data_IF_640103271807
#
_entry.id   IF_640103271807
#
_cell.length_a   1.000
_cell.length_b   1.000
_cell.length_c   1.000
_cell.angle_alpha   90.00
_cell.angle_beta   90.00
_cell.angle_gamma   90.00
#
_symmetry.space_group_name_H-M   'P 1'
#
loop_
_entity.id
_entity.type
_entity.pdbx_description
1 polymer ?
#
# COMPACT_ATOMS: atom_id res chain seq x y z
N UNK A 1 -5.81 -4.98 23.46
CA UNK A 1 -5.42 -5.03 22.08
C UNK A 1 -5.46 -3.95 21.20
N UNK A 2 -5.52 -2.39 21.64
CA UNK A 2 -5.16 -1.18 20.86
C UNK A 2 -3.52 -0.88 21.30
N UNK A 3 -3.80 -1.46 22.44
CA UNK A 3 -1.98 -1.40 22.83
C UNK A 3 -0.99 -1.86 21.59
N UNK A 4 -1.18 -3.02 21.68
CA UNK A 4 -0.85 -4.12 20.97
C UNK A 4 -0.72 -3.61 19.76
N UNK A 5 -1.35 -3.25 19.04
CA UNK A 5 -1.99 -2.62 17.47
C UNK A 5 -0.58 -1.81 17.05
N UNK A 6 -0.74 -0.64 18.37
CA UNK A 6 -0.31 0.75 17.96
C UNK A 6 2.08 0.29 18.78
N UNK A 7 2.08 -1.18 19.07
CA UNK A 7 3.21 -1.58 19.44
C UNK A 7 3.61 -2.06 18.05
N UNK A 8 2.82 -2.95 17.27
CA UNK A 8 3.19 -3.30 16.12
C UNK A 8 3.57 -2.56 15.27
N UNK A 9 2.76 -1.47 15.48
CA UNK A 9 2.79 0.01 14.12
C UNK A 9 4.32 0.91 14.76
N UNK A 10 4.27 0.45 15.80
CA UNK A 10 5.50 1.40 16.29
C UNK A 10 6.14 0.34 16.09
N UNK A 11 6.29 -1.00 15.91
CA UNK A 11 7.81 -1.71 15.62
C UNK A 11 8.15 -1.57 13.89
N UNK A 12 6.80 -1.40 13.32
CA UNK A 12 7.03 -1.40 11.42
C UNK A 12 7.83 0.55 11.46
N UNK A 13 7.40 1.08 12.18
CA UNK A 13 7.97 2.58 11.98
C UNK A 13 9.33 2.22 12.19
N UNK A 14 9.72 1.64 13.45
CA UNK A 14 11.58 1.41 13.88
C UNK A 14 12.18 1.09 12.46
N UNK A 15 11.35 0.49 12.04
CA UNK A 15 12.20 -1.11 10.87
C UNK A 15 12.50 0.32 9.70
N UNK A 16 11.25 1.07 9.40
CA UNK A 16 11.68 2.30 8.40
C UNK A 16 11.44 3.97 8.69
N UNK A 17 12.20 4.36 9.85
CA UNK A 17 11.99 5.99 10.39
C UNK A 17 11.70 6.18 9.22
N UNK A 18 11.66 7.10 8.07
CA UNK A 18 11.91 8.03 6.79
C UNK A 18 10.77 7.67 5.81
N UNK A 19 10.15 6.52 5.74
CA UNK A 19 9.42 6.40 5.01
C UNK A 19 8.00 6.30 5.10
N UNK A 20 6.87 6.32 4.52
CA UNK A 20 5.56 6.63 4.17
C UNK A 20 5.15 5.31 4.40
N UNK A 21 4.33 5.02 5.69
CA UNK A 21 3.85 3.72 5.63
C UNK A 21 1.92 3.96 6.06
N UNK A 22 1.32 3.35 5.68
CA UNK A 22 -0.15 3.48 5.27
C UNK A 22 -0.81 2.40 6.54
N UNK A 23 -2.12 2.55 6.68
CA UNK A 23 -2.41 1.32 7.50
C UNK A 23 -3.86 0.82 6.37
N UNK A 24 -3.70 -0.82 6.26
CA UNK A 24 -4.78 -1.26 5.71
C UNK A 24 -4.85 -2.75 6.20
N UNK A 25 -5.18 -2.31 7.71
CA UNK A 25 -5.50 -3.30 8.82
C UNK A 25 -7.36 -3.04 8.66
N UNK A 26 -7.77 -2.35 8.33
CA UNK A 26 -9.63 -2.59 8.88
C UNK A 26 -10.26 -3.47 8.49
N UNK A 27 -9.83 -3.78 7.21
CA UNK A 27 -10.21 -5.34 6.28
C UNK A 27 -10.14 -6.53 6.92
N UNK A 28 -9.52 -6.76 7.75
CA UNK A 28 -9.24 -7.57 8.44
C UNK A 28 -9.94 -8.08 9.78
N UNK A 29 -10.80 -7.13 10.19
CA UNK A 29 -11.42 -6.75 11.44
C UNK A 29 -12.80 -6.38 10.87
N UNK A 30 -13.80 -7.26 12.01
CA UNK A 30 -15.35 -6.18 12.27
C UNK A 30 -15.27 -4.75 11.96
N UNK A 31 -16.27 -4.57 10.90
CA UNK A 31 -16.03 -2.99 11.02
C UNK A 31 -16.22 -2.12 12.24
N UNK A 32 -17.20 -2.74 13.17
CA UNK A 32 -17.01 -1.42 14.62
C UNK A 32 -15.84 -1.57 15.60
N UNK A 33 -14.56 -2.55 14.92
CA UNK A 33 -13.29 -2.21 15.22
C UNK A 33 -12.14 -1.49 14.30
N UNK A 34 -12.87 -0.92 13.30
CA UNK A 34 -12.08 -1.47 11.93
C UNK A 34 -10.78 0.09 12.81
N UNK A 35 -11.76 1.58 12.55
CA UNK A 35 -11.40 2.62 12.70
C UNK A 35 -10.32 2.12 14.30
N UNK A 36 -10.70 1.61 15.04
CA UNK A 36 -9.60 1.28 16.24
C UNK A 36 -7.92 1.10 15.63
N UNK A 37 -8.19 -0.23 14.76
CA UNK A 37 -6.90 -0.70 14.26
C UNK A 37 -6.40 0.31 13.60
N UNK A 38 -6.95 1.87 12.68
CA UNK A 38 -6.57 2.66 12.04
C UNK A 38 -6.24 3.38 12.80
N UNK A 39 -6.52 3.90 14.16
CA UNK A 39 -6.31 4.99 15.23
C UNK A 39 -4.82 4.39 16.16
N UNK A 40 -5.02 3.02 16.06
CA UNK A 40 -3.94 3.02 16.80
C UNK A 40 -2.47 2.67 15.62
N UNK A 41 -2.54 2.28 14.55
CA UNK A 41 -1.47 2.94 13.75
C UNK A 41 -1.35 4.31 13.64
N UNK A 42 -1.46 4.88 13.91
CA UNK A 42 -1.35 6.05 13.75
C UNK A 42 -0.63 6.53 15.14
N UNK A 43 -1.40 6.45 16.21
CA UNK A 43 -0.64 6.39 17.70
C UNK A 43 0.66 5.75 17.33
N UNK A 44 1.26 4.77 16.90
CA UNK A 44 2.38 3.96 16.25
C UNK A 44 2.94 4.52 15.41
N UNK A 45 2.73 5.74 14.81
CA UNK A 45 3.50 6.65 14.22
C UNK A 45 3.50 6.62 12.60
N UNK A 46 2.52 5.81 12.15
CA UNK A 46 2.05 5.38 10.64
C UNK A 46 1.52 6.99 9.97
N UNK A 47 1.75 6.93 8.72
CA UNK A 47 1.63 8.85 8.04
C UNK A 47 -0.06 8.27 7.55
N UNK A 48 -0.75 7.36 7.14
CA UNK A 48 -2.31 7.28 6.86
C UNK A 48 -2.82 5.94 7.46
N UNK A 49 -3.88 5.72 6.68
CA UNK A 49 -4.83 4.76 6.89
C UNK A 49 -5.72 4.37 5.77
N UNK A 50 -6.54 4.10 6.09
CA UNK A 50 -7.11 3.43 4.33
C UNK A 50 -8.96 3.23 4.66
N UNK A 51 -9.09 3.19 5.96
CA UNK A 51 -10.62 3.01 6.26
C UNK A 51 -11.43 4.65 6.43
N UNK A 52 -12.36 5.10 5.63
CA UNK A 52 -12.96 6.37 5.31
C UNK A 52 -13.63 6.77 6.86
N UNK A 53 -14.67 6.22 7.06
CA UNK A 53 -15.12 6.28 8.55
C UNK A 53 -14.72 6.51 9.31
N UNK A 54 -12.87 5.97 9.74
CA UNK A 54 -12.03 6.51 10.42
C UNK A 54 -11.54 7.81 10.66
N UNK A 55 -11.44 8.55 8.74
CA UNK A 55 -11.14 9.29 9.07
C UNK A 55 -12.04 10.72 9.27
N UNK A 56 -13.43 10.79 9.45
CA UNK A 56 -14.53 11.08 10.03
C UNK A 56 -14.13 11.36 11.65
N UNK A 57 -13.78 9.98 12.66
CA UNK A 57 -13.50 10.14 13.87
C UNK A 57 -12.44 11.08 13.79
N UNK A 58 -11.39 10.82 13.25
CA UNK A 58 -9.81 11.50 13.12
C UNK A 58 -9.84 13.01 12.79
N UNK A 59 -10.73 13.23 11.97
CA UNK A 59 -10.34 14.64 11.53
C UNK A 59 -9.46 14.82 10.26
N UNK A 60 -9.29 13.41 9.94
CA UNK A 60 -8.23 13.25 8.85
C UNK A 60 -8.80 12.62 7.79
N UNK A 61 -8.28 12.67 6.22
CA UNK A 61 -8.24 12.24 4.97
C UNK A 61 -7.86 10.50 5.22
N UNK A 62 -9.00 9.95 4.31
CA UNK A 62 -8.23 8.15 4.50
C UNK A 62 -7.28 8.69 3.04
N UNK A 63 -6.12 7.55 3.37
CA UNK A 63 -5.48 7.45 1.69
C UNK A 63 -5.61 6.56 1.21
N UNK A 64 -5.84 6.32 0.22
CA UNK A 64 -6.54 4.84 -0.61
C UNK A 64 -6.07 4.37 -1.58
N UNK A 65 -6.01 3.18 -1.84
CA UNK A 65 -5.52 2.79 -3.14
C UNK A 65 -6.85 1.64 -3.62
N UNK A 66 -6.34 1.40 -5.38
CA UNK A 66 -7.58 0.91 -5.54
C UNK A 66 -6.96 -0.84 -5.36
N UNK A 67 -8.54 -1.81 -5.05
CA UNK A 67 -8.45 -3.10 -4.38
C UNK A 67 -8.30 -3.78 -5.73
N UNK A 68 -7.62 -5.09 -5.59
CA UNK A 68 -7.44 -6.26 -6.82
C UNK A 68 -9.21 -6.53 -7.62
N UNK A 69 -10.37 -6.27 -6.82
CA UNK A 69 -11.50 -6.42 -6.88
C UNK A 69 -11.76 -5.67 -8.07
N UNK A 70 -11.60 -3.97 -8.12
CA UNK A 70 -11.39 -3.42 -9.22
C UNK A 70 -11.24 -4.16 -10.12
N UNK A 71 -9.69 -4.32 -10.57
CA UNK A 71 -8.84 -5.20 -11.43
C UNK A 71 -9.74 -6.30 -11.69
N UNK A 72 -10.43 -7.36 -11.44
CA UNK A 72 -10.73 -8.20 -11.89
C UNK A 72 -12.62 -8.35 -12.34
N UNK A 73 -12.93 -6.87 -11.67
CA UNK A 73 -14.43 -6.55 -12.52
C UNK A 73 -14.16 -6.67 -14.29
N UNK A 74 -12.87 -5.42 -14.43
CA UNK A 74 -12.71 -5.34 -15.65
C UNK A 74 -12.32 -6.61 -16.47
N UNK A 75 -11.25 -7.45 -15.98
CA UNK A 75 -10.72 -8.61 -16.60
C UNK A 75 -9.27 -9.03 -16.91
N UNK A 76 -9.05 -9.50 -17.13
CA UNK A 76 -7.48 -9.22 -17.81
C UNK A 76 -7.52 -8.61 -19.33
N UNK A 77 -6.92 -8.10 -19.50
CA UNK A 77 -5.99 -7.30 -20.76
C UNK A 77 -7.08 -5.80 -20.78
N UNK A 78 -7.91 -5.68 -19.56
CA UNK A 78 -8.27 -4.06 -19.52
C UNK A 78 -7.85 -3.61 -18.07
N UNK A 79 -6.84 -3.63 -17.71
CA UNK A 79 -5.86 -3.21 -16.60
C UNK A 79 -5.81 -1.63 -17.05
N UNK A 80 -5.38 -0.71 -17.48
CA UNK A 80 -5.57 0.21 -18.57
C UNK A 80 -7.31 1.20 -18.13
N UNK A 81 -8.11 0.39 -18.88
CA UNK A 81 -9.36 0.91 -18.41
C UNK A 81 -10.57 0.82 -17.02
N UNK A 82 -9.42 -0.27 -16.04
CA UNK A 82 -9.97 -0.29 -14.69
C UNK A 82 -9.02 1.20 -14.24
N UNK A 83 -7.53 1.44 -14.21
CA UNK A 83 -6.63 2.34 -13.90
C UNK A 83 -7.62 4.15 -14.44
N UNK A 84 -8.38 3.91 -15.70
CA UNK A 84 -8.53 5.17 -16.21
C UNK A 84 -10.14 5.32 -15.20
N UNK A 85 -11.05 4.32 -15.13
CA UNK A 85 -12.21 4.33 -14.49
C UNK A 85 -11.87 4.75 -13.16
N UNK A 86 -10.61 4.27 -12.03
CA UNK A 86 -10.64 4.79 -10.48
C UNK A 86 -10.06 6.29 -10.90
N UNK A 87 -9.46 6.51 -12.08
CA UNK A 87 -9.01 8.03 -11.63
C UNK A 87 -10.05 8.65 -12.32
N UNK A 88 -10.71 8.84 -12.85
CA UNK A 88 -12.19 9.47 -13.48
C UNK A 88 -13.08 9.57 -12.17
N UNK A 89 -13.06 8.69 -11.29
CA UNK A 89 -13.96 8.44 -10.17
C UNK A 89 -13.49 8.93 -8.72
N UNK A 90 -12.28 9.43 -8.60
CA UNK A 90 -11.70 9.80 -7.42
C UNK A 90 -11.40 11.34 -7.49
N UNK A 91 -11.54 11.74 -6.00
CA UNK A 91 -11.50 12.96 -5.60
C UNK A 91 -9.86 13.50 -6.60
N UNK A 92 -9.77 14.94 -7.25
CA UNK A 92 -8.63 15.28 -8.05
C UNK A 92 -7.22 15.03 -7.06
N UNK A 93 -7.76 15.93 -5.49
CA UNK A 93 -6.76 15.31 -4.41
C UNK A 93 -6.38 14.81 -3.97
N UNK A 94 -6.83 13.55 -4.21
CA UNK A 94 -6.86 11.98 -3.74
C UNK A 94 -5.20 11.22 -4.65
N UNK A 95 -4.35 11.17 -3.89
CA UNK A 95 -2.86 10.47 -5.03
C UNK A 95 -2.99 9.43 -5.31
N UNK A 96 -2.98 9.12 -6.64
CA UNK A 96 -3.05 8.33 -7.24
C UNK A 96 -2.34 7.27 -7.12
N UNK A 97 -2.85 6.17 -7.20
CA UNK A 97 -1.39 4.81 -6.40
C UNK A 97 -2.73 3.49 -7.35
N UNK A 98 -1.58 3.00 -8.79
CA UNK A 98 -1.88 2.30 -9.14
C UNK A 98 -1.65 0.97 -8.83
N UNK A 99 -2.49 -0.22 -9.05
CA UNK A 99 -2.69 -1.34 -8.74
C UNK A 99 -1.82 -2.06 -9.57
N UNK A 100 -0.53 -3.02 -9.46
CA UNK A 100 0.42 -2.85 -11.00
C UNK A 100 0.59 -4.53 -10.77
N UNK A 101 -0.23 -5.51 -10.25
CA UNK A 101 0.70 -6.97 -10.07
C UNK A 101 -1.28 -7.85 -9.81
N UNK A 102 -2.02 -8.00 -11.39
CA UNK A 102 -3.29 -8.36 -10.88
C UNK A 102 -3.07 -9.33 -11.91
N UNK A 103 -2.55 -9.24 -13.39
CA UNK A 103 -2.84 -10.03 -14.49
C UNK A 103 -1.80 -10.66 -15.05
N UNK A 104 -0.65 -9.31 -15.38
CA UNK A 104 0.55 -9.32 -16.44
C UNK A 104 1.79 -9.14 -14.99
N UNK A 105 3.03 -8.71 -16.20
CA UNK A 105 3.68 -8.72 -15.36
C UNK A 105 4.18 -7.35 -14.95
N UNK A 106 4.21 -7.04 -13.30
CA UNK A 106 3.93 -6.01 -12.74
C UNK A 106 5.00 -5.35 -12.79
N UNK A 107 5.89 -4.68 -13.21
CA UNK A 107 7.28 -4.28 -14.07
C UNK A 107 6.89 -3.52 -15.06
N UNK A 108 6.17 -4.18 -16.18
CA UNK A 108 5.59 -3.42 -17.59
C UNK A 108 4.40 -2.62 -17.26
N UNK A 109 3.74 -3.32 -16.13
CA UNK A 109 2.10 -2.80 -15.49
C UNK A 109 2.79 -1.19 -14.84
N UNK A 110 3.70 -1.24 -14.07
CA UNK A 110 4.06 0.19 -13.19
C UNK A 110 4.45 1.40 -14.03
N UNK A 111 5.15 0.94 -15.35
CA UNK A 111 5.81 1.54 -16.73
C UNK A 111 4.03 2.36 -17.12
N UNK A 112 3.04 0.85 -17.62
CA UNK A 112 1.81 1.61 -18.45
C UNK A 112 1.28 2.63 -17.15
N UNK A 113 1.36 2.14 -16.34
CA UNK A 113 0.34 2.77 -15.19
C UNK A 113 0.87 4.55 -14.89
N UNK A 114 2.96 4.39 -14.87
CA UNK A 114 3.48 5.92 -14.77
C UNK A 114 3.20 6.65 -16.20
N UNK A 115 3.33 5.98 -17.57
CA UNK A 115 2.74 6.78 -18.60
C UNK A 115 1.03 7.51 -18.60
N UNK A 116 0.47 6.73 -17.72
CA UNK A 116 -1.10 7.65 -17.36
C UNK A 116 -0.79 8.40 -16.40
N UNK A 117 0.39 8.70 -15.87
CA UNK A 117 0.19 9.65 -15.06
C UNK A 117 -0.24 9.29 -13.63
N UNK A 118 0.09 8.27 -13.00
CA UNK A 118 -0.59 7.97 -11.72
C UNK A 118 1.09 8.09 -10.73
N UNK A 119 0.34 9.02 -10.05
CA UNK A 119 1.98 9.55 -8.67
C UNK A 119 2.56 8.38 -7.83
N UNK A 120 1.82 7.26 -8.34
CA UNK A 120 2.66 5.94 -7.66
C UNK A 120 2.08 4.49 -8.11
N UNK A 121 2.86 3.64 -8.17
CA UNK A 121 2.43 2.15 -8.27
C UNK A 121 2.55 1.29 -6.91
N UNK A 122 1.78 0.60 -6.60
CA UNK A 122 1.73 -0.50 -5.75
C UNK A 122 1.59 -2.01 -6.35
N UNK A 123 2.84 -2.84 -5.46
CA UNK A 123 3.39 -3.93 -5.56
C UNK A 123 2.40 -4.84 -4.57
N UNK A 124 1.46 -5.63 -4.33
CA UNK A 124 1.06 -6.20 -3.07
C UNK A 124 1.05 -7.94 -3.25
N UNK A 125 2.37 -8.58 -3.74
CA UNK A 125 2.74 -9.79 -3.97
C UNK A 125 3.77 -10.30 -3.02
N UNK A 126 4.60 -9.72 -2.14
CA UNK A 126 5.61 -10.07 -1.86
C UNK A 126 5.57 -11.25 -1.15
N UNK A 127 4.38 -11.92 -1.13
CA UNK A 127 4.47 -13.57 -0.47
C UNK A 127 4.38 -14.30 -1.44
N UNK A 128 3.76 -14.16 -2.87
CA UNK A 128 3.47 -15.24 -3.64
C UNK A 128 3.90 -15.27 -4.98
N UNK A 129 4.99 -14.02 -5.65
CA UNK A 129 5.37 -14.19 -6.87
C UNK A 129 6.91 -15.47 -6.40
N UNK A 130 7.46 -15.87 -7.29
CA UNK A 130 8.27 -16.52 -7.30
C UNK A 130 9.51 -15.57 -7.38
N UNK A 131 10.77 -15.98 -7.70
CA UNK A 131 12.06 -15.32 -6.90
C UNK A 131 12.27 -14.08 -5.88
N UNK A 132 12.86 -13.50 -6.36
CA UNK A 132 13.58 -12.33 -5.14
C UNK A 132 12.91 -11.16 -5.38
N UNK A 133 11.80 -10.92 -4.50
CA UNK A 133 10.66 -9.48 -4.42
C UNK A 133 11.78 -8.55 -4.07
N UNK A 134 12.77 -8.75 -3.87
CA UNK A 134 13.67 -7.26 -3.73
C UNK A 134 13.90 -7.00 -5.05
N UNK A 135 14.59 -7.84 -5.79
CA UNK A 135 14.91 -7.68 -7.08
C UNK A 135 13.92 -6.92 -8.39
N UNK A 136 12.94 -7.46 -8.06
CA UNK A 136 11.44 -7.40 -8.79
C UNK A 136 11.04 -5.78 -8.29
N UNK A 137 11.06 -4.88 -7.17
CA UNK A 137 11.39 -4.07 -6.88
C UNK A 137 12.49 -2.86 -7.25
N UNK A 138 13.15 -3.42 -7.50
CA UNK A 138 14.77 -2.61 -8.06
C UNK A 138 14.71 -3.20 -9.43
N UNK A 139 14.09 -3.81 -10.01
CA UNK A 139 13.64 -3.95 -11.49
C UNK A 139 12.59 -2.95 -11.72
N UNK A 140 11.76 -2.95 -11.25
CA UNK A 140 10.60 -2.03 -11.08
C UNK A 140 10.88 -0.49 -11.00
N UNK A 141 11.91 -0.21 -10.03
CA UNK A 141 12.31 1.43 -9.93
C UNK A 141 13.49 1.68 -11.09
N UNK A 142 14.07 0.89 -11.32
CA UNK A 142 14.94 0.73 -13.12
C UNK A 142 14.10 1.26 -13.84
N UNK A 143 13.39 0.45 -14.33
CA UNK A 143 12.74 0.38 -15.46
C UNK A 143 12.20 2.00 -15.82
N UNK A 144 11.54 2.28 -14.41
CA UNK A 144 10.44 3.79 -14.58
C UNK A 144 11.46 4.52 -14.99
N UNK A 145 12.46 4.78 -14.08
CA UNK A 145 14.37 5.84 -14.20
C UNK A 145 14.08 5.56 -15.43
N UNK A 146 14.23 4.36 -16.39
CA UNK A 146 14.73 4.72 -17.73
C UNK A 146 13.73 5.14 -18.48
N UNK A 147 12.35 5.35 -18.00
CA UNK A 147 10.93 5.48 -19.02
C UNK A 147 10.59 6.89 -18.94
N UNK A 148 11.40 7.60 -17.48
CA UNK A 148 11.42 9.22 -17.36
C UNK A 148 10.57 9.34 -16.75
N UNK A 149 10.34 8.56 -15.39
CA UNK A 149 9.43 8.34 -14.04
C UNK A 149 9.74 8.30 -12.97
N UNK A 150 10.89 9.02 -12.89
CA UNK A 150 11.98 9.25 -11.77
C UNK A 150 11.23 9.57 -10.46
N UNK A 151 10.09 10.36 -10.78
CA UNK A 151 9.29 10.64 -9.39
C UNK A 151 7.98 9.92 -9.37
N UNK A 152 7.81 8.84 -9.80
CA UNK A 152 6.80 7.81 -9.43
C UNK A 152 7.38 7.11 -8.13
N UNK A 153 6.77 7.18 -7.21
CA UNK A 153 6.86 6.26 -5.87
C UNK A 153 6.28 4.71 -6.44
N UNK A 154 6.88 4.14 -5.56
CA UNK A 154 6.95 2.33 -5.45
C UNK A 154 6.64 1.97 -3.55
N UNK A 155 5.24 1.60 -3.79
CA UNK A 155 4.46 0.93 -2.44
C UNK A 155 4.01 -0.46 -2.93
N UNK A 156 4.80 -1.08 -1.08
CA UNK A 156 4.45 -2.36 -1.28
C UNK A 156 3.81 -2.52 -0.06
N UNK A 157 2.87 -3.52 -0.70
CA UNK A 157 1.89 -4.31 0.44
C UNK A 157 2.11 -5.76 0.36
N UNK A 158 0.60 -6.24 1.10
CA UNK A 158 0.86 -7.93 1.24
C UNK A 158 1.79 -8.67 1.94
N UNK A 159 1.22 -8.57 3.42
CA UNK A 159 2.30 -9.57 4.31
C UNK A 159 3.42 -8.82 4.74
N UNK A 160 2.99 -7.38 4.90
CA UNK A 160 4.55 -6.64 4.93
C UNK A 160 4.44 -6.79 7.04
N UNK A 161 5.68 -7.09 6.97
CA UNK A 161 6.18 -6.74 8.49
C UNK A 161 7.33 -6.02 8.88
N UNK A 162 7.75 -5.91 10.05
CA UNK A 162 9.07 -5.20 10.32
C UNK A 162 10.26 -5.73 9.73
N UNK A 163 10.50 -6.80 9.64
CA UNK A 163 11.66 -7.52 8.91
C UNK A 163 11.40 -7.62 7.72
N UNK A 164 10.36 -7.75 6.52
CA UNK A 164 9.98 -7.13 5.19
C UNK A 164 10.25 -6.00 5.08
N UNK A 165 9.94 -5.19 5.70
CA UNK A 165 10.19 -3.18 5.49
C UNK A 165 11.52 -3.21 6.01
N UNK A 166 12.44 -3.99 6.59
CA UNK A 166 14.35 -4.08 6.69
C UNK A 166 14.55 -4.12 5.96
N UNK A 167 13.98 -5.01 4.93
CA UNK A 167 14.92 -5.33 3.86
C UNK A 167 14.53 -4.88 2.35
N UNK A 168 13.22 -4.03 2.16
CA UNK A 168 12.41 -3.64 1.21
C UNK A 168 12.82 -1.81 1.70
N UNK A 169 13.29 -1.56 2.59
CA UNK A 169 13.18 0.10 2.81
C UNK A 169 14.09 1.34 2.31
N UNK A 170 15.12 0.39 1.21
CA UNK A 170 16.11 1.01 0.68
C UNK A 170 16.09 0.96 -1.01
N UNK A 171 15.13 0.32 -1.45
CA UNK A 171 13.95 -0.10 -2.62
C UNK A 171 12.69 0.72 -3.43
N UNK A 172 11.73 0.78 -1.15
CA UNK A 172 10.51 1.09 -1.65
C UNK A 172 10.43 2.32 -1.15
N UNK A 173 9.49 3.10 -1.76
CA UNK A 173 9.34 4.45 -1.29
C UNK A 173 8.04 4.52 -0.07
N UNK A 174 7.22 3.46 -0.03
CA UNK A 174 6.11 3.45 1.12
C UNK A 174 5.52 1.94 1.25
N UNK A 175 5.10 1.68 2.54
CA UNK A 175 4.74 0.48 2.74
C UNK A 175 2.67 0.47 3.16
N UNK A 176 2.48 -0.45 2.20
CA UNK A 176 0.95 -0.88 2.82
C UNK A 176 1.19 -2.02 4.41
N UNK A 177 0.66 -1.79 5.65
CA UNK A 177 0.85 -2.98 6.29
C UNK A 177 -0.42 -3.09 7.06
N UNK A 178 -0.85 -4.16 6.96
CA UNK A 178 -2.77 -4.68 7.70
C UNK A 178 -2.45 -5.62 8.77
N UNK A 179 -2.26 -6.80 7.76
CA UNK A 179 -2.68 -8.13 8.88
C UNK A 179 -1.55 -8.48 10.56
N UNK A 180 -0.24 -7.46 10.34
CA UNK A 180 0.75 -7.51 11.20
C UNK A 180 0.09 -6.42 12.44
N UNK A 181 -0.39 -5.35 11.64
CA UNK A 181 -1.41 -4.61 13.11
C UNK A 181 -2.71 -5.11 13.45
N UNK A 182 -3.45 -5.70 12.78
CA UNK A 182 -4.76 -6.10 12.49
C UNK A 182 -4.86 -7.11 13.78
N UNK A 183 -3.76 -8.05 13.64
CA UNK A 183 -3.70 -9.44 14.00
C UNK A 183 -2.61 -9.31 15.42
N UNK A 184 -2.34 -8.52 15.62
CA UNK A 184 -1.66 -8.13 16.59
C UNK A 184 -1.54 -9.14 18.18
N UNK A 185 -0.98 -9.58 18.39
CA UNK A 185 -1.26 -10.35 19.99
C UNK A 185 -1.34 -9.24 21.10
N UNK A 186 -2.60 -9.67 22.30
CA UNK A 186 -2.43 -8.90 23.33
C UNK A 186 -1.20 -8.98 23.55
N UNK A 187 -0.47 -7.26 24.29
CA UNK A 187 0.87 -6.98 25.30
C UNK A 187 0.50 -7.71 27.28
N UNK A 188 0.84 -7.76 27.74
CA UNK A 188 0.63 -7.71 28.72
C UNK A 188 1.50 -7.47 29.77
#
# INVERSE_FOLDING_TARGET
KPSAMATAALAARRAAPDTSLLSFGARHVHPSIAGTVDRSALVGGFDGFSHVAAGDLMGRDAAGTMPHALMLCFGPGNQEDAWRAFDEAVDPDVPRIALCDTFDDEVDEAVRAAELGFDSVRLDTTGSRRGDFRHIVRETRWKLDAAGHDDVDIFVSGGITPATIRELRDVADGFGVGSHISNADPVD
#
